data_IF_676479161940
#
_entry.id   IF_676479161940
#
_cell.length_a   1.000
_cell.length_b   1.000
_cell.length_c   1.000
_cell.angle_alpha   90.00
_cell.angle_beta   90.00
_cell.angle_gamma   90.00
#
_symmetry.space_group_name_H-M   'P 1'
#
loop_
_entity.id
_entity.type
_entity.pdbx_description
1 polymer ?
#
# COMPACT_ATOMS: atom_id res chain seq x y z
N UNK A 1 -15.32 -7.64 -5.29
CA UNK A 1 -16.64 -6.69 -4.96
C UNK A 1 -17.87 -7.23 -4.74
N UNK A 2 -18.28 -8.39 -5.31
CA UNK A 2 -19.29 -9.07 -4.53
C UNK A 2 -19.92 -8.69 -2.95
N UNK A 3 -18.42 -9.43 -2.36
CA UNK A 3 -18.13 -9.70 -1.00
C UNK A 3 -18.38 -7.96 -0.06
N UNK A 4 -17.99 -6.96 -0.89
CA UNK A 4 -17.43 -5.57 0.06
C UNK A 4 -19.36 -5.12 -0.83
N UNK A 5 -19.91 -4.99 -1.41
CA UNK A 5 -21.12 -3.85 -1.74
C UNK A 5 -22.62 -4.62 -2.00
N UNK A 6 -22.37 -6.30 -1.74
CA UNK A 6 -23.53 -6.94 -1.82
C UNK A 6 -23.55 -7.41 -3.41
N UNK A 7 -24.47 -8.00 -3.70
CA UNK A 7 -25.26 -8.56 -4.90
C UNK A 7 -25.81 -7.60 -5.94
N UNK A 8 -26.74 -7.21 -4.95
CA UNK A 8 -27.84 -6.06 -4.97
C UNK A 8 -27.37 -4.63 -5.90
N UNK A 9 -26.01 -4.16 -5.60
CA UNK A 9 -25.27 -2.81 -5.77
C UNK A 9 -24.26 -3.22 -6.88
N UNK A 10 -23.89 -4.72 -6.83
CA UNK A 10 -23.21 -5.13 -8.29
C UNK A 10 -23.89 -5.36 -9.15
N UNK A 11 -25.13 -5.77 -9.35
CA UNK A 11 -25.99 -5.85 -10.15
C UNK A 11 -26.25 -4.63 -10.71
N UNK A 12 -26.85 -3.76 -10.25
CA UNK A 12 -27.28 -1.96 -10.39
C UNK A 12 -26.11 -1.84 -10.96
N UNK A 13 -24.47 -1.45 -10.82
CA UNK A 13 -23.15 -1.28 -11.45
C UNK A 13 -23.15 -1.67 -12.78
N UNK A 14 -23.47 -2.91 -13.20
CA UNK A 14 -22.54 -3.90 -13.76
C UNK A 14 -24.05 -4.62 -14.80
N UNK A 15 -24.71 -4.40 -14.55
CA UNK A 15 -26.17 -4.67 -15.28
C UNK A 15 -26.85 -3.65 -16.32
N UNK A 16 -25.99 -3.53 -17.30
CA UNK A 16 -26.60 -2.40 -18.37
C UNK A 16 -27.44 -3.02 -19.34
N UNK A 17 -27.76 -4.07 -19.72
CA UNK A 17 -28.88 -5.12 -20.34
C UNK A 17 -29.82 -5.77 -19.81
N UNK A 18 -29.93 -5.25 -18.41
CA UNK A 18 -31.17 -5.38 -17.41
C UNK A 18 -31.54 -7.08 -17.87
N UNK A 19 -30.34 -7.60 -17.96
CA UNK A 19 -30.63 -9.36 -17.84
C UNK A 19 -31.15 -9.96 -16.41
N UNK A 20 -30.71 -9.14 -15.46
CA UNK A 20 -30.75 -9.67 -13.98
C UNK A 20 -29.60 -10.57 -13.60
N UNK A 21 -28.09 -10.29 -14.35
CA UNK A 21 -26.86 -10.98 -14.02
C UNK A 21 -25.81 -9.88 -13.62
N UNK A 22 -24.48 -10.11 -12.85
CA UNK A 22 -23.83 -9.45 -13.25
C UNK A 22 -23.04 -9.55 -14.21
N UNK A 23 -22.40 -8.38 -14.62
CA UNK A 23 -21.58 -8.29 -15.27
C UNK A 23 -19.88 -8.44 -15.08
N UNK A 24 -19.54 -9.88 -14.86
CA UNK A 24 -18.44 -10.37 -14.38
C UNK A 24 -17.03 -10.12 -15.19
N UNK A 25 -17.14 -9.62 -16.33
CA UNK A 25 -16.35 -9.30 -17.34
C UNK A 25 -15.90 -7.78 -17.12
N UNK A 26 -17.18 -6.57 -17.04
CA UNK A 26 -17.47 -5.67 -16.80
C UNK A 26 -16.21 -5.47 -15.56
N UNK A 27 -16.64 -5.83 -14.52
CA UNK A 27 -16.47 -5.81 -13.01
C UNK A 27 -14.94 -6.08 -13.28
N UNK A 28 -14.54 -6.87 -13.76
CA UNK A 28 -13.02 -7.26 -13.64
C UNK A 28 -11.76 -6.42 -14.85
N UNK A 29 -12.99 -6.06 -15.48
CA UNK A 29 -11.96 -4.96 -16.56
C UNK A 29 -11.52 -3.63 -14.94
N UNK A 30 -12.80 -3.50 -14.52
CA UNK A 30 -12.67 -2.26 -14.27
C UNK A 30 -12.03 -1.99 -12.65
N UNK A 31 -11.72 -3.60 -12.52
CA UNK A 31 -10.98 -3.91 -11.06
C UNK A 31 -9.61 -3.93 -11.32
N UNK A 32 -9.33 -4.37 -12.99
CA UNK A 32 -7.99 -4.03 -13.49
C UNK A 32 -7.36 -2.75 -13.86
N UNK A 33 -8.36 -2.10 -14.33
CA UNK A 33 -7.37 -0.32 -14.03
C UNK A 33 -7.65 0.38 -12.64
N UNK A 34 -8.51 -0.11 -11.64
CA UNK A 34 -8.23 0.09 -10.65
C UNK A 34 -6.63 -0.32 -9.89
N UNK A 35 -6.59 -1.37 -10.08
CA UNK A 35 -5.32 -1.77 -9.74
C UNK A 35 -4.15 -1.60 -10.24
N UNK A 36 -4.14 -0.73 -11.80
CA UNK A 36 -3.07 -0.46 -12.70
C UNK A 36 -2.96 0.98 -12.58
N UNK A 37 -3.91 2.12 -11.39
CA UNK A 37 -4.22 3.11 -10.83
C UNK A 37 -3.06 3.43 -9.41
N UNK A 38 -3.38 2.05 -8.80
CA UNK A 38 -3.16 1.58 -7.73
C UNK A 38 -1.10 1.45 -7.53
N UNK A 39 -0.93 0.93 -8.55
CA UNK A 39 0.52 0.71 -8.59
C UNK A 39 1.13 1.35 -9.21
N UNK A 40 0.90 2.61 -9.99
CA UNK A 40 1.09 3.72 -10.00
C UNK A 40 1.57 4.84 -8.96
N UNK A 41 0.85 4.61 -7.68
CA UNK A 41 1.17 5.45 -6.60
C UNK A 41 2.45 4.33 -5.91
N UNK A 42 1.73 3.14 -5.90
CA UNK A 42 3.39 1.99 -5.20
C UNK A 42 4.39 1.97 -5.76
N UNK A 43 4.66 2.45 -6.89
CA UNK A 43 5.52 2.06 -7.57
C UNK A 43 6.38 3.35 -6.95
N UNK A 44 6.25 3.92 -6.52
CA UNK A 44 7.28 5.48 -6.29
C UNK A 44 7.88 5.10 -5.19
N UNK A 45 7.61 4.05 -4.42
CA UNK A 45 8.36 3.62 -3.23
C UNK A 45 8.38 2.08 -2.37
N UNK A 46 7.48 1.21 -3.45
CA UNK A 46 7.56 -0.01 -3.15
C UNK A 46 7.74 -0.95 -4.42
N UNK A 47 8.71 -1.54 -4.41
CA UNK A 47 9.08 -2.93 -5.29
C UNK A 47 7.66 -3.58 -6.00
N UNK A 48 7.71 -3.73 -7.08
CA UNK A 48 6.15 -4.33 -7.22
C UNK A 48 7.05 -5.71 -8.23
N UNK A 49 6.10 -6.95 -8.01
CA UNK A 49 5.23 -6.96 -7.41
C UNK A 49 5.33 -7.09 -6.12
N UNK A 50 4.07 -6.66 -5.04
CA UNK A 50 4.44 -6.85 -3.54
C UNK A 50 4.34 -8.27 -2.92
N UNK A 51 5.14 -8.88 -2.13
CA UNK A 51 5.20 -10.08 -1.53
C UNK A 51 4.17 -10.44 -0.65
N UNK A 52 3.31 -9.42 -0.72
CA UNK A 52 1.95 -9.98 0.47
C UNK A 52 1.31 -8.27 0.37
N UNK A 53 -0.13 -8.66 0.06
CA UNK A 53 -1.02 -7.79 -0.29
C UNK A 53 -2.07 -6.89 1.43
N UNK A 54 -1.82 -5.65 1.45
CA UNK A 54 -2.34 -4.77 2.31
C UNK A 54 -3.74 -5.30 2.26
N UNK A 55 -4.63 -5.53 3.28
CA UNK A 55 -5.95 -5.73 3.36
C UNK A 55 -6.45 -4.52 2.86
N UNK A 56 -6.52 -3.06 2.86
CA UNK A 56 -6.67 -1.83 2.35
C UNK A 56 -6.61 -1.70 0.88
N UNK A 57 -5.57 -2.34 0.93
CA UNK A 57 -4.83 -2.10 -0.83
C UNK A 57 -6.46 -3.13 -1.57
N UNK A 58 -7.03 -3.92 -1.29
CA UNK A 58 -8.36 -4.50 -1.41
C UNK A 58 -9.61 -3.53 -1.21
N UNK A 59 -9.53 -3.13 -0.47
CA UNK A 59 -10.67 -2.14 -0.44
C UNK A 59 -10.48 -0.82 -0.99
N UNK A 60 -9.69 -0.24 -1.23
CA UNK A 60 -9.07 0.51 -1.51
C UNK A 60 -9.32 0.38 -3.55
N UNK A 61 -9.16 -0.74 -3.90
CA UNK A 61 -9.35 -1.48 -5.48
C UNK A 61 -10.54 -1.33 -5.34
N UNK A 62 -11.58 -1.77 -4.33
CA UNK A 62 -12.99 -1.61 -4.47
C UNK A 62 -13.62 -0.58 -5.07
N UNK A 63 -13.14 0.11 -4.11
CA UNK A 63 -13.61 1.57 -4.17
C UNK A 63 -13.56 2.25 -5.71
N UNK A 64 -12.19 2.50 -5.98
CA UNK A 64 -11.73 2.98 -7.38
C UNK A 64 -12.49 2.22 -8.16
N UNK A 65 -12.64 0.95 -8.16
CA UNK A 65 -13.57 0.03 -9.05
C UNK A 65 -14.92 0.37 -9.06
N UNK A 66 -15.58 0.46 -7.92
CA UNK A 66 -16.70 1.35 -7.89
C UNK A 66 -16.98 2.39 -8.41
N UNK A 67 -16.41 3.54 -8.06
CA UNK A 67 -16.40 4.72 -9.07
C UNK A 67 -16.22 4.89 -10.55
N UNK A 68 -15.44 4.28 -10.78
CA UNK A 68 -15.26 3.71 -12.51
C UNK A 68 -16.56 2.86 -13.02
N UNK A 69 -17.60 2.28 -12.14
CA UNK A 69 -18.30 1.84 -12.42
C UNK A 69 -19.76 2.81 -13.06
N UNK A 70 -19.34 3.93 -11.88
CA UNK A 70 -19.95 4.66 -12.43
C UNK A 70 -20.09 5.70 -13.76
N UNK A 71 -21.17 6.00 -13.84
CA UNK A 71 -20.79 7.14 -15.57
C UNK A 71 -21.85 7.13 -16.08
N UNK A 72 -21.89 6.61 -17.71
CA UNK A 72 -22.54 7.02 -18.33
C UNK A 72 -24.49 6.36 -18.41
N UNK A 73 -24.56 5.40 -17.66
CA UNK A 73 -25.75 4.76 -17.25
C UNK A 73 -25.90 4.17 -15.82
N UNK A 74 -25.09 4.91 -15.25
CA UNK A 74 -25.47 4.19 -13.48
C UNK A 74 -25.15 5.90 -12.98
N UNK A 75 -25.83 6.69 -12.23
CA UNK A 75 -25.63 7.71 -11.73
C UNK A 75 -24.85 8.08 -10.50
N UNK A 76 -23.71 8.77 -10.31
CA UNK A 76 -22.50 9.01 -9.82
C UNK A 76 -23.33 9.21 -8.33
N UNK A 77 -23.39 8.93 -7.76
CA UNK A 77 -23.62 9.54 -5.93
C UNK A 77 -22.42 10.16 -5.08
N UNK A 78 -22.76 10.81 -4.16
CA UNK A 78 -21.59 12.42 -3.06
C UNK A 78 -20.88 11.12 -2.55
N UNK A 79 -21.47 9.70 -1.76
CA UNK A 79 -21.08 9.09 -0.95
C UNK A 79 -20.09 8.34 -1.88
N UNK A 80 -20.18 8.05 -3.61
CA UNK A 80 -19.26 7.28 -3.95
C UNK A 80 -18.31 8.18 -4.00
N UNK A 81 -18.45 9.35 -4.74
CA UNK A 81 -17.59 10.13 -5.35
C UNK A 81 -16.23 10.26 -3.92
N UNK A 82 -17.03 10.48 -2.35
CA UNK A 82 -16.41 10.88 -1.42
C UNK A 82 -15.45 9.75 -1.09
N UNK A 83 -15.56 8.83 -1.40
CA UNK A 83 -14.78 7.25 -1.21
C UNK A 83 -13.82 7.35 -2.00
N UNK A 84 -13.84 7.15 -3.23
CA UNK A 84 -13.11 7.84 -4.12
C UNK A 84 -12.12 8.29 -3.57
N UNK A 85 -12.01 9.90 -3.67
CA UNK A 85 -11.34 10.75 -2.83
C UNK A 85 -10.51 10.40 -1.55
N UNK A 86 -11.13 9.63 -0.72
CA UNK A 86 -10.42 9.41 0.48
C UNK A 86 -9.45 8.40 0.19
N UNK A 87 -9.85 7.34 -0.97
CA UNK A 87 -9.06 6.13 -1.19
C UNK A 87 -7.61 6.75 -2.13
N UNK A 88 -8.47 7.64 -2.89
CA UNK A 88 -7.36 8.54 -3.54
C UNK A 88 -5.94 9.23 -2.38
N UNK A 89 -6.51 9.70 -1.72
CA UNK A 89 -5.73 10.61 -0.46
C UNK A 89 -5.26 9.53 0.29
N UNK A 90 -5.60 8.23 1.02
CA UNK A 90 -4.71 7.25 1.31
C UNK A 90 -3.62 6.75 0.52
N UNK A 91 -3.87 6.32 -1.03
CA UNK A 91 -2.57 6.11 -1.95
C UNK A 91 -1.77 7.17 -1.89
N UNK A 92 -1.94 8.86 -2.46
CA UNK A 92 -0.93 9.16 -1.77
C UNK A 92 -0.28 9.08 -0.47
N UNK A 93 -1.10 9.10 0.72
CA UNK A 93 -0.22 9.16 1.78
C UNK A 93 1.08 7.92 1.90
N UNK A 94 0.39 6.88 1.25
CA UNK A 94 1.48 5.46 0.90
C UNK A 94 2.72 5.89 0.38
N UNK A 95 2.36 6.77 -0.32
CA UNK A 95 3.24 6.90 -1.55
C UNK A 95 4.61 7.81 -1.26
N UNK A 96 3.73 8.88 -0.57
CA UNK A 96 4.75 9.82 0.71
C UNK A 96 5.06 9.06 1.74
N UNK A 97 5.25 7.55 2.30
CA UNK A 97 5.57 7.31 3.14
C UNK A 97 4.87 7.82 4.85
N UNK A 98 3.81 8.27 4.79
CA UNK A 98 2.84 8.52 6.07
C UNK A 98 2.37 7.65 6.56
N UNK A 99 2.07 6.72 5.53
CA UNK A 99 1.58 5.14 5.64
C UNK A 99 2.20 4.57 5.38
N UNK A 100 2.36 3.29 5.97
CA UNK A 100 2.89 2.00 5.55
C UNK A 100 1.95 1.05 5.27
N UNK A 101 2.59 0.49 4.04
CA UNK A 101 1.74 -1.19 3.98
C UNK A 101 1.81 -2.58 4.88
N UNK A 102 1.29 -2.89 5.23
CA UNK A 102 1.20 -4.18 6.37
C UNK A 102 0.57 -5.22 5.60
N UNK A 103 1.23 -6.36 5.96
CA UNK A 103 0.54 -7.97 5.62
C UNK A 103 -1.10 -8.11 6.45
N UNK A 104 -1.18 -9.20 6.81
CA UNK A 104 -2.83 -9.56 7.20
C UNK A 104 -2.11 -9.75 9.08
N UNK A 105 -0.86 -9.95 8.83
CA UNK A 105 -0.39 -10.26 10.36
C UNK A 105 0.53 -8.68 10.92
N UNK A 106 -0.33 -7.78 10.42
CA UNK A 106 0.39 -6.60 10.70
C UNK A 106 1.89 -6.28 10.87
N UNK A 107 2.78 -7.20 9.82
CA UNK A 107 3.70 -6.41 9.85
C UNK A 107 4.15 -5.79 8.37
N UNK A 108 5.31 -4.47 9.15
CA UNK A 108 5.32 -3.56 7.67
C UNK A 108 5.68 -4.20 6.05
N UNK A 109 5.20 -4.27 5.11
CA UNK A 109 5.61 -4.67 3.95
C UNK A 109 7.26 -3.79 3.77
N UNK A 110 7.68 -4.64 2.56
CA UNK A 110 9.57 -3.76 2.65
C UNK A 110 9.61 -2.73 1.97
N UNK A 111 9.59 -2.01 2.69
CA UNK A 111 9.85 -0.49 1.76
C UNK A 111 11.26 0.13 1.42
N UNK A 112 11.56 -0.12 0.77
CA UNK A 112 12.78 -0.06 0.67
C UNK A 112 13.67 1.36 0.77
N UNK A 113 12.72 2.06 1.29
CA UNK A 113 13.30 3.36 1.63
C UNK A 113 13.24 3.42 3.16
N UNK A 114 13.28 2.42 3.84
CA UNK A 114 13.08 1.71 5.52
C UNK A 114 14.93 0.94 5.49
N UNK A 115 15.18 0.24 4.09
CA UNK A 115 16.40 -0.71 4.21
C UNK A 115 17.71 0.12 4.88
N UNK A 116 17.91 1.29 5.11
CA UNK A 116 18.27 2.01 6.33
C UNK A 116 18.29 2.03 7.46
N UNK A 117 17.29 2.15 8.14
CA UNK A 117 17.12 2.59 9.01
C UNK A 117 16.81 0.99 10.29
N UNK A 118 16.61 -0.22 10.07
CA UNK A 118 16.57 -1.21 10.94
C UNK A 118 17.63 -2.05 11.05
N UNK A 119 18.89 -1.92 10.31
CA UNK A 119 20.64 -2.40 11.05
C UNK A 119 21.35 -1.10 12.00
N UNK A 120 20.93 -0.88 12.78
CA UNK A 120 22.22 -0.30 13.76
C UNK A 120 23.41 -1.53 13.54
N UNK A 121 24.62 -1.39 12.26
CA UNK A 121 25.61 -2.26 12.30
C UNK A 121 26.35 -1.28 13.94
N UNK A 122 25.63 -1.95 14.72
CA UNK A 122 27.09 -1.61 15.59
C UNK A 122 28.71 -2.12 15.12
N UNK A 123 29.03 -1.28 14.51
CA UNK A 123 30.17 -1.34 14.55
C UNK A 123 31.23 -1.24 15.72
N UNK A 124 31.17 -2.45 16.26
CA UNK A 124 32.21 -2.19 17.71
C UNK A 124 33.41 -1.19 17.58
N UNK A 125 33.19 -0.43 18.32
CA UNK A 125 34.19 0.66 17.94
C UNK A 125 35.53 0.37 18.59
N UNK A 126 36.25 0.32 18.30
CA UNK A 126 37.86 0.16 18.36
C UNK A 126 38.02 0.59 19.60
N UNK A 127 38.14 -0.11 21.03
CA UNK A 127 38.98 0.20 22.16
C UNK A 127 39.85 1.38 22.07
N UNK A 128 39.53 2.73 22.08
CA UNK A 128 40.27 3.55 22.07
C UNK A 128 41.61 3.25 23.12
N UNK A 129 41.34 2.87 24.18
CA UNK A 129 42.30 2.18 25.59
C UNK A 129 42.00 0.53 25.40
N UNK A 130 43.33 0.30 24.88
CA UNK A 130 43.26 -1.08 24.76
C UNK A 130 44.81 -1.20 25.89
N UNK A 131 45.32 -2.17 26.22
CA UNK A 131 45.86 -2.94 27.22
C UNK A 131 47.76 -2.18 26.45
N UNK A 132 47.41 -1.98 24.30
CA UNK A 132 48.18 -1.54 24.09
C UNK A 132 48.82 -0.11 23.62
N UNK A 133 47.50 0.74 23.96
CA UNK A 133 47.55 2.38 24.13
C UNK A 133 48.04 2.51 25.59
N UNK A 134 47.84 1.68 26.24
CA UNK A 134 48.23 2.07 28.01
C UNK A 134 49.59 1.61 28.11
N UNK A 135 50.56 1.10 27.43
CA UNK A 135 52.07 0.42 27.41
C UNK A 135 52.87 1.68 27.35
N UNK A 136 52.28 2.64 27.14
CA UNK A 136 53.29 4.22 26.48
C UNK A 136 53.09 4.79 27.51
N UNK A 137 51.57 4.84 28.40
CA UNK A 137 51.82 5.64 29.80
C UNK A 137 52.64 5.05 31.48
N UNK A 138 53.49 3.24 31.39
CA UNK A 138 53.75 3.29 31.95
C UNK A 138 55.43 3.42 32.41
N UNK A 139 56.10 4.03 31.21
CA UNK A 139 57.21 4.70 31.54
C UNK A 139 57.15 5.98 32.20
N UNK A 140 56.47 7.10 32.95
CA UNK A 140 56.85 8.45 33.54
C UNK A 140 56.37 8.17 34.91
N UNK A 141 56.67 7.05 35.37
CA UNK A 141 56.38 7.06 36.92
C UNK A 141 58.15 6.50 37.55
N UNK A 142 58.69 7.27 37.96
CA UNK A 142 60.22 6.97 38.60
C UNK A 142 60.88 8.10 39.49
#
# INVERSE_FOLDING_TARGET
>A
MTLAFGEREMLALTDRTVQGVIDAVLAASKLAEAEAEIKGYLARRYALPLLAVDPMLKTTACEIARYRLTGAETTETQPVRDRYRDALRWLERVATGEVLLVDQLGRALGDPGQSGMGSVKTVPGRRVFDDGSLADYRFYGS
#
